data_IF_169496802268
#
_entry.id   IF_169496802268
#
_cell.length_a   1.000
_cell.length_b   1.000
_cell.length_c   1.000
_cell.angle_alpha   90.00
_cell.angle_beta   90.00
_cell.angle_gamma   90.00
#
_symmetry.space_group_name_H-M   'P 1'
#
loop_
_entity.id
_entity.type
_entity.pdbx_description
1 polymer ?
#
# COMPACT_ATOMS: atom_id res chain seq x y z
N UNK A 1 -43.52 -57.59 40.68
CA UNK A 1 -43.59 -55.90 40.19
C UNK A 1 -41.51 -55.18 40.96
N UNK A 2 -40.56 -55.69 40.43
CA UNK A 2 -39.45 -55.60 40.80
C UNK A 2 -38.32 -55.16 39.58
N UNK A 3 -37.86 -53.72 39.44
CA UNK A 3 -36.74 -53.56 38.59
C UNK A 3 -35.97 -53.81 37.99
N UNK A 4 -35.54 -53.95 36.65
CA UNK A 4 -33.84 -53.90 36.18
C UNK A 4 -34.15 -53.08 35.18
N UNK A 5 -32.98 -52.22 34.74
CA UNK A 5 -32.44 -51.15 34.45
C UNK A 5 -32.00 -52.11 32.53
N UNK A 6 -32.22 -50.88 31.46
CA UNK A 6 -31.13 -51.15 30.62
C UNK A 6 -31.03 -49.71 29.65
N UNK A 7 -29.87 -49.00 29.87
CA UNK A 7 -29.54 -47.92 28.99
C UNK A 7 -29.51 -48.22 27.52
N UNK A 8 -30.18 -47.25 26.47
CA UNK A 8 -30.41 -47.13 25.44
C UNK A 8 -29.69 -46.21 24.13
N UNK A 9 -28.47 -45.79 24.85
CA UNK A 9 -28.15 -44.49 23.76
C UNK A 9 -28.14 -44.90 21.91
N UNK A 10 -28.77 -44.61 21.79
CA UNK A 10 -29.40 -44.37 19.93
C UNK A 10 -27.60 -43.38 19.34
N UNK A 11 -26.24 -44.12 19.49
CA UNK A 11 -25.64 -43.98 18.73
C UNK A 11 -26.08 -43.70 16.97
N UNK A 12 -25.76 -42.56 16.67
CA UNK A 12 -25.99 -42.25 14.76
C UNK A 12 -24.65 -42.16 14.73
N UNK A 13 -24.54 -43.59 13.64
CA UNK A 13 -23.26 -43.95 13.04
C UNK A 13 -22.85 -43.25 12.10
N UNK A 14 -21.41 -42.97 11.90
CA UNK A 14 -20.63 -42.68 10.62
C UNK A 14 -21.40 -43.52 9.69
N UNK A 15 -21.62 -43.21 7.92
CA UNK A 15 -21.84 -43.58 6.93
C UNK A 15 -20.82 -42.61 6.27
N UNK A 16 -20.08 -43.64 5.55
CA UNK A 16 -19.02 -43.53 5.38
C UNK A 16 -18.92 -44.47 3.73
N UNK A 17 -19.74 -43.35 2.86
CA UNK A 17 -20.05 -43.84 1.38
C UNK A 17 -18.74 -42.87 0.83
N UNK A 18 -18.00 -43.43 0.17
CA UNK A 18 -17.07 -42.72 -1.10
C UNK A 18 -18.03 -42.83 -2.30
N UNK A 19 -18.19 -41.80 -2.72
CA UNK A 19 -18.17 -41.37 -4.06
C UNK A 19 -17.68 -39.86 -4.80
N UNK A 20 -16.97 -40.34 -5.86
CA UNK A 20 -16.42 -38.83 -6.29
C UNK A 20 -16.55 -37.62 -5.93
N UNK A 21 -16.15 -36.87 -5.38
CA UNK A 21 -16.57 -35.13 -5.57
C UNK A 21 -16.59 -34.86 -7.30
N UNK A 22 -17.16 -34.67 -7.84
CA UNK A 22 -17.77 -34.14 -8.92
C UNK A 22 -17.22 -32.81 -9.15
N UNK A 23 -16.12 -32.05 -9.36
CA UNK A 23 -16.23 -30.72 -9.98
C UNK A 23 -16.37 -30.58 -11.03
N UNK A 24 -17.31 -30.76 -11.74
CA UNK A 24 -17.69 -31.15 -12.92
C UNK A 24 -19.32 -29.30 -12.50
N UNK A 25 -18.63 -28.50 -12.36
CA UNK A 25 -19.35 -27.50 -12.40
C UNK A 25 -18.53 -26.37 -11.79
N UNK A 26 -17.13 -25.69 -12.80
CA UNK A 26 -16.83 -25.02 -12.91
C UNK A 26 -17.60 -23.82 -13.13
N UNK A 27 -18.29 -23.53 -12.86
CA UNK A 27 -19.16 -22.29 -12.98
C UNK A 27 -17.70 -21.21 -13.10
N UNK A 28 -17.79 -20.48 -14.21
CA UNK A 28 -16.53 -19.61 -14.22
C UNK A 28 -16.98 -18.15 -13.69
N UNK A 29 -15.91 -18.23 -12.77
CA UNK A 29 -15.83 -17.63 -11.49
C UNK A 29 -15.21 -16.54 -12.27
N UNK A 30 -16.07 -15.64 -12.21
CA UNK A 30 -15.07 -13.88 -13.30
C UNK A 30 -14.74 -13.07 -11.59
N UNK A 31 -14.46 -13.63 -10.80
CA UNK A 31 -13.54 -13.16 -10.09
C UNK A 31 -12.32 -12.67 -10.77
N UNK A 32 -11.99 -10.85 -10.78
CA UNK A 32 -10.86 -10.27 -11.63
C UNK A 32 -10.15 -10.28 -10.64
N UNK A 33 -9.62 -11.41 -9.82
CA UNK A 33 -8.14 -11.73 -9.52
C UNK A 33 -7.24 -11.91 -10.59
N UNK A 34 -6.78 -10.94 -10.98
CA UNK A 34 -5.58 -11.15 -11.96
C UNK A 34 -4.03 -12.21 -11.96
N UNK A 35 -4.44 -13.06 -11.89
CA UNK A 35 -2.94 -14.82 -12.02
C UNK A 35 -2.14 -14.05 -12.00
N UNK A 36 -1.44 -14.31 -10.81
CA UNK A 36 0.16 -13.85 -10.78
C UNK A 36 0.74 -15.30 -11.29
N UNK A 37 1.59 -14.72 -11.68
CA UNK A 37 2.74 -15.93 -12.33
C UNK A 37 3.61 -16.42 -11.65
N UNK A 38 3.85 -17.32 -11.93
CA UNK A 38 4.85 -18.19 -10.94
C UNK A 38 5.95 -17.26 -11.14
N UNK A 39 6.37 -16.72 -11.94
CA UNK A 39 7.84 -15.84 -12.25
C UNK A 39 7.72 -14.77 -11.57
N UNK A 40 6.36 -14.19 -11.24
CA UNK A 40 6.06 -12.63 -10.28
C UNK A 40 6.15 -13.54 -8.98
N UNK A 41 5.97 -14.87 -8.60
CA UNK A 41 6.03 -15.19 -7.05
C UNK A 41 7.77 -15.01 -6.84
N UNK A 42 9.09 -15.86 -7.65
CA UNK A 42 9.57 -16.30 -7.38
C UNK A 42 10.89 -14.98 -7.89
N UNK A 43 10.74 -14.18 -8.80
CA UNK A 43 11.31 -13.08 -9.17
C UNK A 43 11.25 -12.24 -8.10
N UNK A 44 12.85 -11.49 -8.77
CA UNK A 44 13.41 -10.70 -7.63
C UNK A 44 12.52 -9.32 -8.09
N UNK A 45 11.59 -8.64 -6.99
CA UNK A 45 10.64 -7.55 -6.69
C UNK A 45 11.35 -6.58 -5.51
N UNK A 46 12.01 -5.47 -5.95
CA UNK A 46 13.09 -4.33 -5.65
C UNK A 46 12.00 -4.30 -4.29
N UNK A 47 12.74 -3.79 -3.55
CA UNK A 47 12.36 -3.49 -1.31
C UNK A 47 11.94 -1.20 -2.02
N UNK A 48 10.61 -1.43 -1.19
CA UNK A 48 9.71 -0.18 -1.16
C UNK A 48 10.68 0.02 0.37
N UNK A 49 10.98 1.35 0.37
CA UNK A 49 11.00 2.04 2.04
C UNK A 49 10.50 3.86 1.74
N UNK A 50 10.42 3.99 2.59
CA UNK A 50 10.56 5.56 3.03
C UNK A 50 11.66 6.10 2.59
N UNK A 51 11.45 7.19 1.96
CA UNK A 51 12.79 8.22 1.71
C UNK A 51 12.72 8.76 3.63
N UNK A 52 14.03 8.67 4.35
CA UNK A 52 14.58 9.93 5.12
C UNK A 52 14.10 11.19 5.10
N UNK A 53 13.60 11.68 6.06
CA UNK A 53 13.29 13.04 6.00
C UNK A 53 11.86 13.46 5.28
N UNK A 54 10.94 12.12 4.46
CA UNK A 54 10.13 13.04 3.80
C UNK A 54 8.94 11.64 4.30
N UNK A 55 8.91 11.28 5.53
CA UNK A 55 7.40 10.44 5.41
C UNK A 55 6.47 11.20 6.43
N UNK A 56 6.80 12.51 6.71
CA UNK A 56 6.19 13.72 7.14
C UNK A 56 6.05 15.01 6.28
N UNK A 57 4.97 15.49 6.10
CA UNK A 57 4.55 16.91 5.42
C UNK A 57 3.77 17.49 6.33
N UNK A 58 4.14 19.42 6.85
CA UNK A 58 3.40 20.11 6.95
C UNK A 58 2.99 21.18 6.29
N UNK A 59 2.07 21.48 6.66
CA UNK A 59 1.67 23.39 6.29
C UNK A 59 1.15 23.72 6.99
N UNK A 60 1.92 25.37 6.95
CA UNK A 60 1.43 26.24 7.76
C UNK A 60 0.74 27.46 7.66
N UNK A 61 0.42 28.13 8.52
CA UNK A 61 -0.15 29.38 7.41
C UNK A 61 0.58 30.69 8.81
N UNK A 62 1.37 31.32 7.80
CA UNK A 62 2.65 32.74 8.06
C UNK A 62 3.72 31.44 8.72
N UNK A 63 4.00 31.65 9.77
CA UNK A 63 5.39 31.45 10.37
C UNK A 63 5.72 29.74 10.41
N UNK A 64 6.30 29.22 11.08
CA UNK A 64 6.57 27.18 10.57
C UNK A 64 6.46 26.91 12.48
N UNK A 65 5.36 27.41 13.16
CA UNK A 65 5.06 26.92 14.31
C UNK A 65 3.80 26.02 14.46
N UNK A 66 4.37 25.66 16.17
CA UNK A 66 3.08 24.52 16.03
C UNK A 66 1.36 25.13 16.06
N UNK A 67 1.41 26.33 16.74
CA UNK A 67 0.06 27.34 16.48
C UNK A 67 -0.65 27.39 15.02
N UNK A 68 0.57 27.44 14.28
CA UNK A 68 0.44 27.73 12.44
C UNK A 68 -0.37 26.83 11.85
N UNK A 69 0.27 25.67 12.02
CA UNK A 69 -0.42 24.20 11.85
C UNK A 69 -1.57 24.29 10.74
N UNK A 70 -1.51 24.33 9.58
CA UNK A 70 -2.95 24.44 8.94
C UNK A 70 -3.33 22.91 8.54
N UNK A 71 -2.35 22.33 8.25
CA UNK A 71 -2.77 20.49 8.23
C UNK A 71 -1.06 19.56 8.33
N UNK A 72 -1.22 18.50 9.01
CA UNK A 72 0.19 17.38 8.66
C UNK A 72 -0.42 15.93 8.21
N UNK A 73 0.41 15.80 7.07
CA UNK A 73 0.34 14.53 6.45
C UNK A 73 1.64 13.96 7.08
N UNK A 74 1.34 12.26 7.27
CA UNK A 74 1.97 11.18 7.57
C UNK A 74 1.37 9.59 6.88
N UNK A 75 2.69 9.37 6.11
CA UNK A 75 3.08 8.11 5.48
C UNK A 75 3.27 6.81 6.73
N UNK A 76 2.05 6.17 6.93
CA UNK A 76 2.66 5.33 7.42
C UNK A 76 3.29 3.53 7.23
N UNK A 77 2.48 3.48 5.56
CA UNK A 77 2.68 2.12 4.90
C UNK A 77 3.15 2.25 3.89
N UNK A 78 4.31 1.38 3.32
CA UNK A 78 4.23 1.16 1.42
C UNK A 78 4.68 -0.03 1.75
N UNK A 79 4.04 -0.58 -0.14
CA UNK A 79 3.64 -1.58 -0.35
C UNK A 79 4.16 -1.37 -1.85
N UNK A 80 4.27 -2.59 -2.64
CA UNK A 80 4.60 -3.29 -3.89
C UNK A 80 4.29 -4.32 -4.35
N UNK A 81 3.90 -4.12 -5.49
CA UNK A 81 3.45 -5.26 -6.18
C UNK A 81 4.58 -5.45 -7.84
N UNK A 82 5.15 -6.43 -8.15
CA UNK A 82 5.99 -6.16 -9.19
C UNK A 82 5.35 -7.58 -10.01
N UNK A 83 5.42 -7.15 -11.26
CA UNK A 83 4.69 -8.15 -12.53
C UNK A 83 6.03 -8.10 -13.35
N UNK A 84 6.31 -9.47 -14.34
CA UNK A 84 7.15 -9.73 -15.39
C UNK A 84 6.73 -9.97 -16.70
N UNK A 85 6.89 -8.69 -17.56
CA UNK A 85 5.97 -8.75 -18.63
C UNK A 85 7.33 -8.21 -20.04
N UNK A 86 7.56 -9.66 -20.83
CA UNK A 86 8.22 -9.27 -22.27
C UNK A 86 9.19 -8.64 -21.64
N UNK A 87 10.30 -9.09 -21.07
CA UNK A 87 11.80 -8.70 -20.09
C UNK A 87 11.63 -7.54 -19.73
N UNK A 88 10.58 -6.86 -19.08
CA UNK A 88 10.16 -6.06 -17.83
C UNK A 88 9.99 -6.24 -16.68
N UNK A 89 10.29 -5.70 -15.65
CA UNK A 89 9.58 -5.00 -14.64
C UNK A 89 8.59 -3.98 -14.09
N UNK A 90 7.40 -4.39 -14.45
CA UNK A 90 6.29 -3.86 -14.15
C UNK A 90 5.94 -3.40 -12.48
N UNK A 91 6.10 -2.54 -11.75
CA UNK A 91 6.05 -2.24 -10.58
C UNK A 91 4.73 -1.44 -10.28
N UNK A 92 4.09 -1.65 -9.36
CA UNK A 92 3.06 -0.49 -8.67
C UNK A 92 3.66 -0.65 -7.42
N UNK A 93 3.39 0.76 -6.82
CA UNK A 93 3.77 1.37 -5.64
C UNK A 93 2.75 1.80 -4.91
N UNK A 94 2.24 1.40 -3.64
CA UNK A 94 1.05 2.03 -2.67
C UNK A 94 1.54 2.26 -1.16
N UNK A 95 1.40 3.87 -1.61
CA UNK A 95 1.76 4.80 -0.11
C UNK A 95 0.32 4.77 0.74
N UNK A 96 0.16 4.51 1.79
CA UNK A 96 -1.04 4.67 3.37
C UNK A 96 -0.28 5.94 4.34
N UNK A 97 -0.85 6.86 4.33
CA UNK A 97 -1.47 7.64 5.11
C UNK A 97 -2.01 7.91 6.05
N UNK A 98 -2.14 9.00 6.66
CA UNK A 98 -3.05 10.07 7.08
C UNK A 98 -3.00 11.55 7.25
N UNK A 99 -3.93 12.19 6.90
CA UNK A 99 -3.88 14.09 7.11
C UNK A 99 -4.67 14.24 8.24
N UNK A 100 -4.22 14.70 9.54
CA UNK A 100 -4.90 15.07 10.80
C UNK A 100 -4.74 16.95 10.48
N UNK A 101 -5.93 17.74 10.51
CA UNK A 101 -5.87 19.07 9.94
C UNK A 101 -5.23 19.65 11.92
N UNK A 102 -4.69 20.82 11.91
CA UNK A 102 -4.04 21.26 12.59
C UNK A 102 -4.73 22.57 13.46
N UNK A 103 -4.31 23.27 14.03
CA UNK A 103 -5.31 24.57 15.10
C UNK A 103 -5.62 25.92 14.02
N UNK A 104 -5.50 25.51 12.75
CA UNK A 104 -5.35 26.54 12.03
C UNK A 104 -5.65 25.80 10.78
N UNK A 105 -6.43 24.65 10.84
CA UNK A 105 -7.02 23.54 9.95
C UNK A 105 -8.22 23.81 9.73
N UNK A 106 -8.68 23.81 8.34
CA UNK A 106 -10.60 23.44 8.88
C UNK A 106 -10.73 22.56 7.30
N UNK A 107 -12.59 21.74 7.53
CA UNK A 107 -12.26 20.83 6.32
C UNK A 107 -12.24 21.86 4.92
N UNK A 108 -12.03 20.55 4.49
CA UNK A 108 -11.92 20.86 2.45
C UNK A 108 -10.76 20.22 1.77
N UNK A 109 -10.68 20.51 0.78
CA UNK A 109 -9.51 20.09 0.05
C UNK A 109 -8.10 20.58 0.19
N UNK A 110 -7.26 19.14 0.20
CA UNK A 110 -5.97 19.28 0.90
C UNK A 110 -5.47 18.33 -0.45
N UNK A 111 -3.85 19.02 -0.86
CA UNK A 111 -3.35 17.94 -1.80
C UNK A 111 -1.87 17.41 -1.41
N UNK A 112 -1.30 16.54 -1.18
CA UNK A 112 -0.04 15.77 -1.12
C UNK A 112 0.85 15.59 -2.48
N UNK A 113 1.92 16.08 -2.20
CA UNK A 113 2.70 16.06 -3.91
C UNK A 113 3.59 14.61 -2.48
N UNK A 114 3.01 13.57 -4.05
CA UNK A 114 4.12 12.35 -3.44
C UNK A 114 4.84 11.92 -4.44
N UNK A 115 5.88 11.71 -4.25
CA UNK A 115 7.01 11.28 -4.82
C UNK A 115 7.13 9.76 -4.86
N UNK A 116 7.48 9.22 -5.89
CA UNK A 116 7.96 7.80 -5.95
C UNK A 116 9.21 7.43 -6.79
N UNK A 117 10.41 7.30 -6.60
CA UNK A 117 11.20 6.53 -7.37
C UNK A 117 12.20 5.85 -7.00
N UNK A 118 12.52 5.35 -8.12
CA UNK A 118 13.40 4.25 -8.15
C UNK A 118 14.71 3.92 -8.37
N UNK A 119 15.89 4.17 -8.00
CA UNK A 119 17.22 3.92 -8.30
C UNK A 119 18.10 3.02 -7.90
N UNK A 120 18.97 2.45 -8.91
CA UNK A 120 20.04 1.72 -8.65
C UNK A 120 21.09 1.68 -7.31
N UNK A 121 21.74 0.71 -6.66
CA UNK A 121 22.70 1.03 -5.72
C UNK A 121 23.99 2.03 -5.60
N UNK A 122 23.77 2.91 -7.03
CA UNK A 122 24.97 3.36 -7.48
C UNK A 122 23.94 4.82 -7.79
N UNK A 123 22.77 5.17 -7.26
CA UNK A 123 22.28 6.10 -7.36
C UNK A 123 21.92 6.83 -8.23
N UNK A 124 21.96 5.70 -9.70
CA UNK A 124 21.52 6.13 -11.15
C UNK A 124 19.67 5.87 -10.97
N UNK A 125 18.91 7.31 -11.28
CA UNK A 125 17.90 7.58 -11.38
C UNK A 125 16.84 6.40 -12.61
N UNK A 126 16.11 5.28 -12.33
CA UNK A 126 15.19 4.58 -12.89
C UNK A 126 14.24 4.79 -13.62
N UNK A 127 13.65 5.78 -12.48
CA UNK A 127 12.05 6.06 -12.39
C UNK A 127 12.04 7.36 -11.49
N UNK A 128 11.46 8.46 -11.43
CA UNK A 128 11.12 9.29 -10.36
C UNK A 128 9.52 10.03 -10.52
N UNK A 129 8.66 9.92 -10.06
CA UNK A 129 7.76 10.56 -10.46
C UNK A 129 7.31 11.63 -9.58
N UNK A 130 6.60 12.58 -9.82
CA UNK A 130 5.64 13.27 -8.30
C UNK A 130 4.15 13.42 -8.81
N UNK A 131 3.38 12.68 -7.98
CA UNK A 131 1.96 13.43 -8.35
C UNK A 131 1.26 14.54 -6.98
N UNK A 132 0.39 14.81 -7.47
CA UNK A 132 -0.65 15.65 -6.25
C UNK A 132 -1.51 14.99 -6.20
N UNK A 133 -1.66 14.12 -4.93
CA UNK A 133 -2.72 13.19 -4.27
C UNK A 133 -3.68 14.47 -4.04
N UNK A 134 -4.84 14.32 -4.42
CA UNK A 134 -6.22 15.37 -4.06
C UNK A 134 -7.03 13.97 -3.19
N UNK A 135 -7.28 14.86 -1.71
CA UNK A 135 -8.27 13.96 -0.91
C UNK A 135 -9.14 15.40 -0.18
N UNK A 136 -10.92 14.79 0.02
CA UNK A 136 -11.15 15.94 0.98
C UNK A 136 -11.21 15.64 2.47
N UNK A 137 -10.61 16.54 3.41
CA UNK A 137 -10.52 16.19 4.86
C UNK A 137 -11.84 16.64 5.38
N UNK A 138 -12.16 16.25 6.34
CA UNK A 138 -13.14 16.96 7.59
C UNK A 138 -12.59 17.07 9.14
N UNK A 139 -13.41 17.68 9.72
CA UNK A 139 -12.92 18.25 10.88
C UNK A 139 -13.09 16.83 12.51
N UNK A 140 -13.76 15.54 11.62
CA UNK A 140 -13.37 14.25 12.14
C UNK A 140 -12.54 13.69 12.25
N UNK A 141 -11.01 14.07 12.93
CA UNK A 141 -10.09 13.24 13.32
C UNK A 141 -9.28 13.16 12.10
N UNK A 142 -8.63 11.95 12.03
CA UNK A 142 -7.22 12.11 10.85
C UNK A 142 -8.15 11.28 10.09
N UNK A 143 -7.99 12.03 8.14
CA UNK A 143 -8.27 10.98 7.10
C UNK A 143 -7.06 10.63 6.69
N UNK A 144 -7.93 9.05 6.83
CA UNK A 144 -6.62 8.52 5.98
C UNK A 144 -7.15 8.33 4.08
N UNK A 145 -5.75 8.03 3.45
CA UNK A 145 -5.72 7.93 2.28
C UNK A 145 -4.89 6.82 1.80
N UNK A 146 -4.53 6.33 0.50
CA UNK A 146 -4.07 5.41 -0.24
C UNK A 146 -3.55 5.98 -1.64
N UNK A 147 -2.24 6.19 -1.95
CA UNK A 147 -2.06 6.19 -3.05
C UNK A 147 -1.51 5.18 -3.96
N UNK A 148 -1.81 5.12 -5.48
CA UNK A 148 -0.80 4.02 -5.85
C UNK A 148 -0.13 5.06 -7.36
N UNK A 149 1.32 4.40 -7.34
CA UNK A 149 1.77 4.72 -8.47
C UNK A 149 1.62 3.38 -9.72
N UNK A 150 1.62 3.43 -10.91
CA UNK A 150 1.45 1.69 -11.97
C UNK A 150 2.38 2.02 -12.44
N UNK A 151 2.71 3.24 -12.90
CA UNK A 151 3.60 3.59 -14.13
C UNK A 151 5.20 3.17 -14.10
N UNK A 152 5.83 2.57 -12.86
CA UNK A 152 6.87 2.37 -12.82
C UNK A 152 7.39 1.22 -13.91
N UNK A 153 8.11 1.08 -14.66
CA UNK A 153 8.70 0.55 -15.53
C UNK A 153 10.12 0.45 -15.52
N UNK A 154 10.75 -0.64 -15.67
CA UNK A 154 11.99 -1.01 -15.38
C UNK A 154 12.58 -2.38 -16.24
N UNK A 155 13.84 -2.14 -16.74
CA UNK A 155 14.42 -3.46 -17.68
C UNK A 155 14.25 -4.07 -16.72
N UNK A 156 13.95 -5.55 -16.80
CA UNK A 156 14.76 -6.66 -15.94
C UNK A 156 16.04 -6.97 -15.51
N UNK A 157 16.13 -6.53 -14.37
CA UNK A 157 17.40 -6.48 -13.95
C UNK A 157 17.98 -7.85 -13.60
N UNK A 158 19.24 -7.75 -13.58
CA UNK A 158 20.01 -9.01 -13.43
C UNK A 158 20.86 -9.08 -12.24
N UNK A 159 20.86 -7.91 -11.67
CA UNK A 159 21.42 -7.53 -10.24
C UNK A 159 20.64 -7.39 -8.84
N UNK A 160 20.01 -7.44 -7.74
CA UNK A 160 19.50 -7.04 -6.66
C UNK A 160 19.49 -5.48 -6.11
N UNK A 161 19.81 -5.09 -6.68
CA UNK A 161 20.44 -3.33 -6.66
C UNK A 161 19.09 -2.36 -6.71
N UNK A 162 18.36 -2.68 -6.87
CA UNK A 162 17.10 -1.24 -6.92
C UNK A 162 16.63 -1.38 -5.56
N UNK A 163 16.42 -0.03 -5.60
CA UNK A 163 15.66 0.34 -4.06
C UNK A 163 14.75 0.83 -5.07
N UNK A 164 13.12 1.30 -4.11
CA UNK A 164 12.30 2.09 -4.94
C UNK A 164 12.17 2.71 -3.10
N UNK A 165 12.13 4.36 -3.08
CA UNK A 165 11.81 5.08 -2.07
C UNK A 165 10.54 5.58 -2.56
N UNK A 166 9.43 5.83 -1.29
CA UNK A 166 8.05 6.48 -1.66
C UNK A 166 8.46 7.90 -0.63
N UNK A 167 7.92 8.93 -0.85
CA UNK A 167 8.10 9.92 0.38
C UNK A 167 6.86 11.27 -0.51
N UNK A 168 6.85 12.10 0.31
CA UNK A 168 6.80 13.44 0.32
C UNK A 168 7.87 14.38 -0.40
N UNK A 169 7.32 15.32 -1.29
CA UNK A 169 7.94 16.16 -2.01
C UNK A 169 8.17 17.22 -1.77
N UNK A 170 8.52 18.27 -1.31
CA UNK A 170 7.57 19.96 -1.02
C UNK A 170 9.22 21.05 -2.19
N UNK A 171 9.16 19.98 -3.39
CA UNK A 171 10.44 21.02 -3.88
C UNK A 171 11.78 21.36 -3.24
N UNK A 172 12.50 21.98 -3.75
CA UNK A 172 13.96 22.60 -3.23
C UNK A 172 13.19 23.57 -2.20
N UNK A 173 13.39 22.93 -1.03
CA UNK A 173 13.24 23.87 0.45
C UNK A 173 13.49 25.68 -0.02
N UNK A 174 12.86 26.48 -0.01
CA UNK A 174 13.29 27.83 0.57
C UNK A 174 13.87 27.79 1.41
N UNK A 175 15.56 28.33 1.35
CA UNK A 175 16.78 27.89 2.67
C UNK A 175 16.12 28.58 3.50
N UNK A 176 16.03 27.96 4.75
CA UNK A 176 15.43 27.98 6.19
C UNK A 176 15.79 29.55 6.50
N UNK A 177 15.62 30.63 6.60
CA UNK A 177 16.71 32.22 6.62
C UNK A 177 16.59 31.78 8.23
N UNK A 178 18.10 31.46 7.84
CA UNK A 178 18.78 31.69 10.23
C UNK A 178 18.25 33.30 10.16
N UNK A 179 17.74 33.39 10.93
CA UNK A 179 18.03 34.92 11.90
C UNK A 179 19.17 34.53 12.76
#
# INVERSE_FOLDING_TARGET
MAAIFLMGATLAACQSAGDGLDVAGAEKDKSDIERVSFEDLRGYCPTVQLREGTAYFNVYEGDETSQNVRYQAAITDVTRQCKYENGQLAMKVAVAGRVLLGPQGSSGTVKLPIRVAALTGGDEVLYSEIQPYTLEVNASGATQFIYTDSDIRVSQPDARNIVIYAGFDEGPKKAAATN
#
